data_IF_903091029781
#
_entry.id   IF_903091029781
#
_cell.length_a   1.000
_cell.length_b   1.000
_cell.length_c   1.000
_cell.angle_alpha   90.00
_cell.angle_beta   90.00
_cell.angle_gamma   90.00
#
_symmetry.space_group_name_H-M   'P 1'
#
loop_
_entity.id
_entity.type
_entity.pdbx_description
1 polymer ?
#
# COMPACT_ATOMS: atom_id res chain seq x y z
N UNK A 1 -31.20 61.34 71.08
CA UNK A 1 -30.85 60.02 69.94
C UNK A 1 -31.49 60.48 68.45
N UNK A 2 -30.10 60.27 67.89
CA UNK A 2 -30.06 60.39 66.14
C UNK A 2 -29.61 59.23 65.32
N UNK A 3 -30.87 58.69 65.00
CA UNK A 3 -31.39 57.77 63.69
C UNK A 3 -30.23 57.93 62.51
N UNK A 4 -29.93 57.06 62.39
CA UNK A 4 -28.67 56.79 60.92
C UNK A 4 -29.36 56.15 59.88
N UNK A 5 -29.96 56.17 59.19
CA UNK A 5 -30.56 55.78 58.35
C UNK A 5 -29.59 55.60 57.01
N UNK A 6 -29.60 53.86 57.06
CA UNK A 6 -28.60 53.60 55.84
C UNK A 6 -28.83 53.38 54.60
N UNK A 7 -28.84 54.06 53.45
CA UNK A 7 -29.11 53.91 52.24
C UNK A 7 -28.25 52.69 51.73
N UNK A 8 -28.93 51.66 51.21
CA UNK A 8 -28.43 50.62 50.42
C UNK A 8 -28.09 51.17 49.28
N UNK A 9 -27.20 50.70 48.49
CA UNK A 9 -27.42 51.01 46.84
C UNK A 9 -27.27 49.18 46.30
N UNK A 10 -28.04 49.38 45.84
CA UNK A 10 -28.53 48.09 45.09
C UNK A 10 -27.32 47.99 43.23
N UNK A 11 -26.13 47.62 43.40
CA UNK A 11 -25.55 47.97 42.16
C UNK A 11 -26.18 46.65 41.25
N UNK A 12 -26.41 46.74 40.46
CA UNK A 12 -26.87 46.65 39.12
C UNK A 12 -26.38 46.15 38.21
N UNK A 13 -25.31 44.70 38.38
CA UNK A 13 -24.34 44.10 37.66
C UNK A 13 -25.69 43.93 36.21
N UNK A 14 -25.11 44.65 35.28
CA UNK A 14 -25.65 43.90 33.30
C UNK A 14 -24.91 42.92 32.96
N UNK A 15 -24.68 41.40 33.33
CA UNK A 15 -24.07 40.78 32.51
C UNK A 15 -24.48 40.82 31.03
N UNK A 16 -23.58 41.71 30.43
CA UNK A 16 -23.52 41.37 28.72
C UNK A 16 -23.07 40.05 28.18
N UNK A 17 -23.65 38.86 28.13
CA UNK A 17 -23.46 37.88 27.64
C UNK A 17 -22.89 37.98 25.73
N UNK A 18 -20.89 37.17 25.69
CA UNK A 18 -21.23 37.68 24.07
C UNK A 18 -22.13 37.11 23.57
N UNK A 19 -22.76 37.05 22.35
CA UNK A 19 -23.07 36.66 21.79
C UNK A 19 -22.38 35.48 20.78
N UNK A 20 -22.05 34.15 21.11
CA UNK A 20 -21.03 33.33 20.31
C UNK A 20 -21.76 33.60 18.70
N UNK A 21 -21.50 34.32 18.24
CA UNK A 21 -21.54 34.13 16.47
C UNK A 21 -21.20 32.78 16.37
N UNK A 22 -21.63 31.68 16.03
CA UNK A 22 -21.17 30.83 15.01
C UNK A 22 -21.27 31.10 13.81
N UNK A 23 -20.15 31.27 13.19
CA UNK A 23 -19.71 31.05 12.07
C UNK A 23 -19.85 29.94 11.74
N UNK A 24 -21.22 29.62 10.65
CA UNK A 24 -21.54 28.64 9.90
C UNK A 24 -20.09 28.50 8.64
N UNK A 25 -19.10 27.42 9.64
CA UNK A 25 -18.73 27.50 8.14
C UNK A 25 -19.44 26.80 6.76
N UNK A 26 -19.21 27.59 5.96
CA UNK A 26 -19.66 26.92 4.55
C UNK A 26 -18.90 26.52 4.15
N UNK A 27 -19.16 25.12 3.89
CA UNK A 27 -18.54 24.04 3.39
C UNK A 27 -18.21 24.36 2.01
N UNK A 28 -16.52 25.15 1.86
CA UNK A 28 -16.03 25.06 0.40
C UNK A 28 -16.51 23.83 -0.79
N UNK A 29 -17.36 24.54 -1.60
CA UNK A 29 -17.84 23.51 -2.97
C UNK A 29 -16.13 23.65 -3.52
N UNK A 30 -16.21 22.52 -4.09
CA UNK A 30 -14.79 21.67 -4.67
C UNK A 30 -14.33 22.94 -5.95
N UNK A 31 -15.58 23.75 -6.75
CA UNK A 31 -15.23 24.94 -7.69
C UNK A 31 -14.26 25.85 -6.85
N UNK A 32 -14.50 26.00 -5.74
CA UNK A 32 -13.77 27.33 -5.09
C UNK A 32 -12.29 26.82 -4.08
N UNK A 33 -12.29 25.38 -4.02
CA UNK A 33 -11.05 25.15 -3.66
C UNK A 33 -9.80 24.41 -5.09
N UNK A 34 -10.10 24.53 -6.22
CA UNK A 34 -9.43 24.13 -7.32
C UNK A 34 -8.76 25.77 -7.92
N UNK A 35 -7.45 24.91 -7.70
CA UNK A 35 -5.78 25.58 -8.28
C UNK A 35 -6.47 25.96 -9.21
N UNK A 36 -5.45 27.64 -9.73
CA UNK A 36 -5.33 28.16 -10.81
C UNK A 36 -4.13 27.07 -11.48
N UNK A 37 -4.25 27.54 -13.15
CA UNK A 37 -3.77 26.67 -14.36
C UNK A 37 -1.92 27.00 -13.87
N UNK A 38 -1.71 27.93 -13.55
CA UNK A 38 -0.42 28.11 -12.89
C UNK A 38 0.51 27.44 -11.47
N UNK A 39 -0.65 27.56 -10.73
CA UNK A 39 -0.67 26.62 -9.79
C UNK A 39 -0.77 24.90 -9.85
N UNK A 40 -1.34 24.69 -10.88
CA UNK A 40 -1.62 23.44 -11.19
C UNK A 40 -0.49 22.57 -11.90
N UNK A 41 0.20 23.66 -12.63
CA UNK A 41 1.68 23.60 -13.60
C UNK A 41 2.74 22.83 -12.34
N UNK A 42 2.57 23.23 -11.13
CA UNK A 42 3.49 22.81 -10.20
C UNK A 42 3.25 21.72 -9.41
N UNK A 43 2.22 20.95 -9.71
CA UNK A 43 1.57 19.49 -9.51
C UNK A 43 2.23 18.75 -10.53
N UNK A 44 2.32 17.43 -9.72
CA UNK A 44 2.27 15.81 -10.74
C UNK A 44 1.03 16.01 -11.00
N UNK A 45 1.69 15.42 -12.90
CA UNK A 45 0.39 14.63 -13.53
C UNK A 45 0.51 13.71 -13.08
N UNK A 46 -0.34 12.73 -12.36
CA UNK A 46 -0.30 11.19 -11.94
C UNK A 46 -0.85 10.35 -12.84
N UNK A 47 -0.78 8.79 -13.46
CA UNK A 47 -2.04 7.96 -13.86
C UNK A 47 -2.12 7.50 -12.90
N UNK A 48 -3.45 6.58 -12.80
CA UNK A 48 -4.33 5.70 -11.95
C UNK A 48 -4.28 4.58 -12.42
N UNK A 49 -4.63 3.37 -11.95
CA UNK A 49 -5.03 2.53 -12.43
C UNK A 49 -6.46 2.48 -12.40
N UNK A 50 -7.42 2.13 -13.42
CA UNK A 50 -8.73 2.20 -12.91
C UNK A 50 -9.61 0.71 -12.42
N UNK A 51 -10.47 1.22 -11.83
CA UNK A 51 -11.16 -0.39 -11.30
C UNK A 51 -11.56 -1.50 -12.45
N UNK A 52 -11.97 -0.90 -13.48
CA UNK A 52 -12.07 -1.87 -15.04
C UNK A 52 -11.13 -2.13 -15.32
N UNK A 53 -9.49 -2.16 -15.33
CA UNK A 53 -8.16 -2.94 -15.39
C UNK A 53 -7.92 -3.55 -14.52
N UNK A 54 -7.71 -2.86 -12.98
CA UNK A 54 -7.68 -3.66 -12.17
C UNK A 54 -8.30 -4.93 -11.98
N UNK A 55 -10.41 -5.05 -11.93
CA UNK A 55 -10.57 -6.33 -12.25
C UNK A 55 -10.27 -7.32 -13.98
N UNK A 56 -10.50 -6.58 -15.09
CA UNK A 56 -9.31 -7.64 -15.93
C UNK A 56 -7.98 -8.35 -15.03
N UNK A 57 -7.29 -7.44 -14.50
CA UNK A 57 -6.09 -7.89 -13.93
C UNK A 57 -6.54 -9.42 -13.39
N UNK A 58 -7.09 -9.13 -12.49
CA UNK A 58 -7.67 -10.18 -11.54
C UNK A 58 -8.21 -11.24 -11.84
N UNK A 59 -9.26 -11.16 -13.19
CA UNK A 59 -10.19 -11.78 -14.01
C UNK A 59 -8.82 -12.71 -14.64
N UNK A 60 -8.18 -12.33 -15.32
CA UNK A 60 -6.69 -13.05 -15.90
C UNK A 60 -5.91 -13.68 -14.74
N UNK A 61 -5.66 -13.33 -13.64
CA UNK A 61 -4.82 -14.08 -12.73
C UNK A 61 -5.92 -15.91 -12.34
N UNK A 62 -7.47 -15.38 -11.94
CA UNK A 62 -7.94 -16.06 -12.03
C UNK A 62 -8.37 -17.32 -12.72
N UNK A 63 -8.33 -16.77 -14.04
CA UNK A 63 -8.15 -17.73 -15.35
C UNK A 63 -6.46 -18.34 -15.76
N UNK A 64 -5.86 -18.16 -14.83
CA UNK A 64 -4.65 -18.80 -15.08
C UNK A 64 -4.81 -19.82 -13.94
N UNK A 65 -5.11 -19.50 -13.09
CA UNK A 65 -5.39 -20.42 -11.63
C UNK A 65 -5.77 -21.48 -11.91
N UNK A 66 -7.53 -21.52 -12.88
CA UNK A 66 -7.79 -22.00 -13.17
C UNK A 66 -7.86 -23.27 -14.65
N UNK A 67 -6.29 -22.80 -15.09
CA UNK A 67 -6.10 -23.16 -16.49
C UNK A 67 -4.64 -24.42 -15.62
N UNK A 68 -4.33 -23.93 -14.34
CA UNK A 68 -2.97 -24.53 -13.31
C UNK A 68 -3.74 -25.37 -12.70
N UNK A 69 -5.06 -25.54 -12.67
CA UNK A 69 -5.36 -26.32 -11.32
C UNK A 69 -5.14 -25.70 -9.93
N UNK A 70 -4.76 -24.38 -10.06
CA UNK A 70 -4.41 -23.96 -8.80
C UNK A 70 -5.54 -22.75 -7.91
N UNK A 71 -5.32 -22.32 -7.13
CA UNK A 71 -6.18 -21.73 -6.23
C UNK A 71 -5.39 -20.57 -5.99
N UNK A 72 -5.95 -19.51 -6.09
CA UNK A 72 -4.79 -17.90 -5.23
C UNK A 72 -5.86 -17.08 -4.63
N UNK A 73 -5.14 -16.11 -3.76
CA UNK A 73 -5.65 -14.70 -3.26
C UNK A 73 -5.11 -14.31 -4.09
N UNK A 74 -5.92 -12.90 -4.83
CA UNK A 74 -5.46 -12.09 -5.93
C UNK A 74 -5.71 -10.96 -5.33
N UNK A 75 -4.85 -9.46 -4.84
CA UNK A 75 -4.91 -8.22 -4.28
C UNK A 75 -4.55 -7.25 -5.71
N UNK A 76 -5.25 -6.39 -6.47
CA UNK A 76 -4.76 -5.11 -7.00
C UNK A 76 -4.72 -3.69 -6.13
N UNK A 77 -3.54 -3.21 -6.04
CA UNK A 77 -3.46 -1.76 -5.10
C UNK A 77 -3.08 -0.80 -6.03
N UNK A 78 -3.76 0.58 -5.13
CA UNK A 78 -3.41 1.82 -6.27
C UNK A 78 -2.21 2.14 -5.24
N UNK A 79 -1.48 3.52 -5.42
CA UNK A 79 0.16 4.34 -5.34
C UNK A 79 0.20 4.25 -4.11
N UNK A 80 -1.48 4.57 -3.66
CA UNK A 80 -0.89 4.82 -1.98
C UNK A 80 -1.23 3.67 -1.11
N UNK A 81 -1.61 2.57 -2.15
CA UNK A 81 -1.78 1.06 -0.84
C UNK A 81 -3.23 0.58 -0.49
N UNK A 82 -4.51 1.41 -1.13
CA UNK A 82 -5.62 0.89 -0.92
C UNK A 82 -5.95 -0.29 -2.09
N UNK A 83 -6.68 -0.76 -1.38
CA UNK A 83 -7.35 -1.78 -2.32
C UNK A 83 -8.66 -1.55 -3.51
N UNK A 84 -7.65 -1.39 -4.66
CA UNK A 84 -8.85 -1.36 -5.58
C UNK A 84 -9.44 -2.52 -6.42
N UNK A 85 -9.38 -3.54 -6.26
CA UNK A 85 -9.81 -4.91 -6.63
C UNK A 85 -8.81 -6.20 -5.35
N UNK A 86 -9.96 -7.30 -5.16
CA UNK A 86 -9.55 -8.13 -4.89
C UNK A 86 -10.32 -9.37 -4.66
N UNK A 87 -10.00 -10.82 -4.93
CA UNK A 87 -10.43 -11.89 -4.92
C UNK A 87 -9.95 -13.24 -4.54
N UNK A 88 -10.31 -14.08 -3.87
CA UNK A 88 -9.87 -15.39 -3.57
C UNK A 88 -11.26 -16.60 -3.88
N UNK A 89 -10.06 -17.09 -4.23
CA UNK A 89 -10.63 -18.05 -5.24
C UNK A 89 -11.21 -19.47 -4.13
N UNK A 90 -12.00 -19.98 -4.43
CA UNK A 90 -12.62 -21.24 -3.66
C UNK A 90 -11.79 -22.14 -3.39
N UNK A 91 -11.23 -22.82 -2.13
CA UNK A 91 -10.48 -23.40 -1.37
C UNK A 91 -8.80 -23.09 -1.04
N UNK A 92 -9.00 -21.52 -0.83
CA UNK A 92 -7.90 -20.40 -0.21
C UNK A 92 -8.11 -20.81 0.77
N UNK A 93 -6.71 -20.81 1.91
CA UNK A 93 -6.52 -20.51 3.49
C UNK A 93 -6.59 -18.79 3.74
N UNK A 94 -6.72 -18.63 4.71
CA UNK A 94 -6.74 -17.36 5.60
C UNK A 94 -5.27 -16.75 4.82
N UNK A 95 -3.95 -17.79 5.44
CA UNK A 95 -2.71 -17.17 5.06
C UNK A 95 -2.42 -16.62 3.58
N UNK A 96 -3.10 -17.71 2.64
CA UNK A 96 -3.14 -17.01 1.36
C UNK A 96 -3.50 -15.40 0.89
N UNK A 97 -4.74 -15.08 1.79
CA UNK A 97 -5.30 -13.68 1.41
C UNK A 97 -4.06 -12.83 2.71
N UNK A 98 -3.91 -13.03 3.21
CA UNK A 98 -3.00 -12.49 4.05
C UNK A 98 -1.68 -12.15 3.05
N UNK A 99 -1.18 -13.65 2.85
CA UNK A 99 0.23 -13.15 1.95
C UNK A 99 -0.01 -12.39 0.46
N UNK A 100 -0.76 -12.54 0.09
CA UNK A 100 -1.13 -11.87 -1.16
C UNK A 100 -1.02 -10.84 -0.94
N UNK A 101 -2.01 -9.76 0.37
CA UNK A 101 -1.97 -9.11 0.19
C UNK A 101 -0.73 -7.79 0.76
N UNK A 102 0.36 -8.71 1.48
CA UNK A 102 1.98 -8.67 2.08
C UNK A 102 2.89 -8.19 0.98
N UNK A 103 2.49 -9.12 -0.07
CA UNK A 103 3.35 -9.17 -1.50
C UNK A 103 2.45 -8.02 -1.86
N UNK A 104 2.12 -7.96 -2.29
CA UNK A 104 1.13 -6.55 -3.15
C UNK A 104 2.08 -5.22 -2.50
N UNK A 105 1.90 -5.19 -1.07
CA UNK A 105 2.43 -4.12 -0.08
C UNK A 105 4.10 -4.20 -0.53
N UNK A 106 4.81 -5.23 -0.63
CA UNK A 106 6.39 -5.24 -0.69
C UNK A 106 6.96 -4.88 -2.06
N UNK A 107 5.65 -5.14 -3.06
CA UNK A 107 5.85 -4.47 -4.27
C UNK A 107 5.57 -3.69 -4.52
N UNK A 108 4.89 -2.65 -4.25
CA UNK A 108 4.55 -1.27 -3.91
C UNK A 108 5.30 -0.54 -3.70
N UNK A 109 5.88 -0.81 -2.29
CA UNK A 109 6.71 0.11 -1.44
C UNK A 109 7.75 -0.14 -1.90
N UNK A 110 8.48 -1.15 -2.43
CA UNK A 110 10.02 -1.29 -2.88
C UNK A 110 10.22 -1.10 -4.87
N UNK A 111 9.09 -0.90 -5.26
CA UNK A 111 9.13 -0.28 -6.44
C UNK A 111 9.72 -1.59 -7.39
N UNK A 112 10.01 -3.41 -7.13
CA UNK A 112 10.01 -3.82 -7.69
C UNK A 112 9.61 -5.12 -7.25
N UNK A 113 9.64 -6.27 -7.86
CA UNK A 113 8.87 -7.50 -7.36
C UNK A 113 9.55 -8.40 -6.26
N UNK A 114 8.27 -8.59 -5.66
CA UNK A 114 8.62 -9.33 -4.32
C UNK A 114 9.81 -10.12 -4.07
N UNK A 115 9.78 -11.10 -5.17
CA UNK A 115 11.21 -11.84 -5.40
C UNK A 115 12.91 -11.18 -5.41
N UNK A 116 12.44 -10.49 -5.98
CA UNK A 116 14.22 -9.42 -5.98
C UNK A 116 14.04 -9.03 -4.46
N UNK A 117 13.42 -8.51 -3.70
CA UNK A 117 13.58 -7.60 -2.71
C UNK A 117 13.89 -8.94 -1.91
N UNK A 118 13.58 -10.02 -1.71
CA UNK A 118 13.90 -11.17 -1.38
C UNK A 118 15.38 -11.39 -1.50
N UNK A 119 16.05 -11.50 -2.69
CA UNK A 119 17.11 -11.65 -3.03
C UNK A 119 18.11 -10.83 -2.10
N UNK A 120 17.71 -9.61 -2.17
CA UNK A 120 18.51 -8.60 -1.71
C UNK A 120 18.75 -8.71 0.02
N UNK A 121 17.66 -9.88 0.31
CA UNK A 121 17.94 -9.60 2.30
C UNK A 121 18.52 -11.08 2.06
N UNK A 122 19.19 -11.74 1.43
CA UNK A 122 19.32 -12.99 1.77
C UNK A 122 20.75 -13.88 2.16
N UNK A 123 21.24 -12.60 3.09
CA UNK A 123 22.23 -12.86 3.79
C UNK A 123 22.03 -12.19 5.54
N UNK A 124 22.47 -13.08 6.21
CA UNK A 124 22.40 -13.11 7.81
C UNK A 124 22.28 -11.27 7.90
N UNK A 125 22.88 -10.61 7.79
CA UNK A 125 22.61 -8.89 7.99
C UNK A 125 21.05 -8.64 7.33
N UNK A 126 21.17 -9.00 6.39
CA UNK A 126 19.64 -8.74 5.51
C UNK A 126 18.49 -9.41 5.86
N UNK A 127 18.69 -10.59 7.39
CA UNK A 127 17.63 -11.10 7.39
C UNK A 127 17.23 -9.98 8.53
N UNK A 128 18.40 -9.69 9.11
CA UNK A 128 18.26 -8.96 10.62
C UNK A 128 17.64 -7.55 10.29
N UNK A 129 18.02 -6.88 9.29
CA UNK A 129 17.51 -5.93 8.72
C UNK A 129 16.04 -5.71 7.82
N UNK A 130 15.61 -6.79 7.52
CA UNK A 130 14.24 -7.05 7.16
C UNK A 130 13.30 -7.21 8.84
N UNK A 131 14.09 -7.72 9.34
CA UNK A 131 12.61 -8.27 10.11
C UNK A 131 12.60 -6.80 11.16
N UNK A 132 14.02 -5.70 11.21
CA UNK A 132 14.00 -4.58 11.55
C UNK A 132 13.19 -3.39 10.96
N UNK A 133 13.26 -3.71 9.54
CA UNK A 133 12.10 -2.90 8.71
C UNK A 133 10.62 -3.25 8.88
N UNK A 134 10.48 -4.44 8.84
CA UNK A 134 8.83 -4.67 9.44
C UNK A 134 8.82 -4.01 11.04
N UNK A 135 9.18 -4.26 11.44
CA UNK A 135 9.31 -3.82 13.28
C UNK A 135 9.40 -2.05 13.71
N UNK A 136 9.84 -1.69 12.87
CA UNK A 136 10.20 -0.29 12.94
C UNK A 136 9.16 0.59 11.91
N UNK A 137 8.80 0.53 11.20
CA UNK A 137 8.60 1.54 9.60
C UNK A 137 7.23 1.35 9.77
N UNK A 138 5.90 0.52 10.58
CA UNK A 138 4.71 0.14 10.49
C UNK A 138 4.26 -0.46 9.37
N UNK A 139 5.04 -0.55 8.15
CA UNK A 139 4.80 -1.41 6.85
C UNK A 139 5.17 -2.92 7.15
N UNK A 140 3.62 -3.68 6.35
CA UNK A 140 3.69 -5.01 6.46
C UNK A 140 4.66 -5.44 4.80
N UNK A 141 5.83 -5.99 5.20
CA UNK A 141 6.25 -6.60 4.37
C UNK A 141 6.47 -7.81 4.04
N UNK A 142 6.42 -8.97 3.29
CA UNK A 142 6.65 -10.43 2.56
C UNK A 142 7.73 -10.43 1.75
N UNK A 143 8.62 -10.94 1.89
CA UNK A 143 9.90 -10.95 1.10
C UNK A 143 10.05 -12.66 0.58
N UNK A 144 8.98 -12.84 -0.16
CA UNK A 144 8.10 -13.62 -1.29
C UNK A 144 7.84 -13.10 -2.20
N UNK A 145 8.38 -14.36 -3.50
CA UNK A 145 7.57 -13.89 -5.23
C UNK A 145 6.31 -14.01 -4.59
N UNK A 146 5.39 -13.26 -5.93
CA UNK A 146 4.25 -13.30 -6.27
C UNK A 146 3.83 -11.74 -5.93
N UNK A 147 4.30 -11.12 -5.89
CA UNK A 147 3.92 -9.30 -5.67
C UNK A 147 5.14 -8.54 -6.37
N UNK A 148 4.20 -7.92 -7.86
CA UNK A 148 4.67 -7.46 -8.99
C UNK A 148 4.37 -5.39 -8.71
N UNK A 149 5.00 -4.78 -9.03
CA UNK A 149 4.91 -3.33 -9.51
C UNK A 149 4.56 -3.27 -10.75
N UNK A 150 2.81 -2.47 -10.76
CA UNK A 150 2.48 -1.53 -11.47
C UNK A 150 2.95 -0.76 -12.45
N UNK A 151 3.77 -0.40 -13.52
CA UNK A 151 4.28 1.13 -14.00
C UNK A 151 4.03 1.35 -15.26
N UNK A 152 3.67 2.25 -15.98
CA UNK A 152 3.60 2.65 -16.72
C UNK A 152 3.93 4.03 -17.13
N UNK A 153 4.97 4.50 -18.16
CA UNK A 153 5.53 5.85 -19.11
C UNK A 153 6.67 5.95 -17.33
N UNK A 154 7.22 4.88 -17.19
CA UNK A 154 8.18 5.14 -15.54
C UNK A 154 7.43 5.19 -14.40
N UNK A 155 6.28 5.50 -14.22
CA UNK A 155 4.95 5.97 -13.03
C UNK A 155 4.41 4.86 -12.57
N UNK A 156 5.05 4.94 -11.27
CA UNK A 156 4.41 3.60 -10.74
C UNK A 156 2.81 4.04 -10.14
N UNK A 157 1.96 3.23 -10.55
CA UNK A 157 0.38 2.98 -10.84
C UNK A 157 0.00 2.66 -9.95
N UNK A 158 0.07 1.48 -9.29
CA UNK A 158 -0.19 0.49 -8.58
C UNK A 158 0.67 -1.05 -8.28
N UNK A 159 0.10 -1.89 -8.00
CA UNK A 159 0.79 -3.50 -7.33
C UNK A 159 -0.28 -4.28 -7.67
N UNK A 160 0.12 -5.35 -8.00
CA UNK A 160 -0.67 -6.81 -7.57
C UNK A 160 0.23 -7.73 -6.64
N UNK A 161 -0.47 -8.51 -5.54
CA UNK A 161 0.26 -9.29 -5.44
C UNK A 161 -0.78 -10.52 -5.69
N UNK A 162 -0.25 -11.75 -5.34
CA UNK A 162 -0.73 -13.62 -5.62
C UNK A 162 -0.31 -14.17 -3.93
N UNK A 163 -1.13 -15.07 -3.61
CA UNK A 163 -0.61 -15.77 -2.45
C UNK A 163 -1.51 -17.09 -2.67
N UNK A 164 -0.79 -17.81 -2.02
CA UNK A 164 -1.69 -19.51 -2.05
C UNK A 164 -0.97 -20.20 -2.51
N UNK A 165 -0.40 -20.17 -3.63
CA UNK A 165 0.31 -20.84 -4.43
C UNK A 165 1.71 -21.23 -4.69
N UNK A 166 2.24 -22.34 -5.57
CA UNK A 166 3.82 -21.97 -6.05
C UNK A 166 4.16 -21.23 -7.34
N UNK A 167 3.21 -20.99 -7.90
CA UNK A 167 3.39 -20.54 -9.07
C UNK A 167 2.68 -18.51 -8.80
N UNK A 168 2.71 -18.04 -7.82
CA UNK A 168 2.36 -16.79 -7.26
C UNK A 168 3.08 -15.77 -8.37
N UNK A 169 4.00 -15.82 -8.45
CA UNK A 169 5.05 -14.42 -9.19
C UNK A 169 4.23 -14.71 -10.63
N UNK A 170 4.05 -15.91 -11.17
CA UNK A 170 3.57 -16.46 -12.61
C UNK A 170 2.29 -16.38 -12.67
N UNK A 171 1.35 -16.01 -12.17
CA UNK A 171 0.68 -15.77 -12.08
C UNK A 171 -0.17 -14.60 -12.30
N UNK A 172 0.83 -13.57 -11.28
CA UNK A 172 1.36 -12.07 -11.22
C UNK A 172 1.62 -11.32 -12.54
N UNK A 173 2.57 -12.35 -13.19
CA UNK A 173 2.92 -12.12 -14.24
C UNK A 173 2.37 -12.31 -15.58
N UNK A 174 1.60 -13.54 -15.86
CA UNK A 174 1.11 -13.55 -16.49
C UNK A 174 -0.47 -12.56 -16.90
N UNK A 175 -1.25 -12.12 -15.38
CA UNK A 175 -2.22 -11.19 -15.77
C UNK A 175 -1.36 -10.38 -16.58
N UNK A 176 -0.66 -9.73 -15.79
CA UNK A 176 -0.36 -7.94 -15.87
C UNK A 176 0.22 -8.18 -17.94
N UNK A 177 0.78 -8.82 -18.00
CA UNK A 177 0.69 -9.27 -19.42
C UNK A 177 0.11 -9.28 -20.37
N UNK A 178 -1.07 -10.02 -20.25
CA UNK A 178 -1.69 -10.33 -20.91
C UNK A 178 -2.76 -8.72 -21.08
N UNK A 179 -3.05 -8.16 -19.86
CA UNK A 179 -3.92 -7.16 -19.65
C UNK A 179 -3.26 -5.79 -19.81
N UNK A 180 -1.67 -5.32 -19.95
CA UNK A 180 -1.30 -4.05 -19.94
C UNK A 180 0.02 -4.46 -21.04
N UNK A 181 0.22 -5.76 -21.48
CA UNK A 181 0.88 -5.78 -22.40
C UNK A 181 2.83 -6.37 -21.69
N UNK A 182 3.69 -6.58 -22.89
CA UNK A 182 4.36 -7.45 -22.49
C UNK A 182 5.00 -6.46 -21.19
N UNK A 183 5.71 -7.39 -19.99
CA UNK A 183 6.07 -6.64 -18.85
C UNK A 183 7.88 -7.22 -19.30
N UNK A 184 7.95 -6.68 -18.07
CA UNK A 184 9.88 -6.77 -17.90
C UNK A 184 9.94 -8.83 -17.64
N UNK A 185 11.77 -9.07 -17.85
CA UNK A 185 11.49 -10.50 -17.34
C UNK A 185 11.62 -10.63 -15.99
N UNK A 186 10.72 -11.77 -15.26
CA UNK A 186 11.24 -11.68 -14.04
C UNK A 186 12.66 -12.49 -13.64
N UNK A 187 12.98 -11.87 -12.40
CA UNK A 187 13.83 -12.09 -11.87
C UNK A 187 14.47 -13.66 -11.42
N UNK A 188 15.53 -13.61 -12.23
CA UNK A 188 15.58 -15.42 -11.96
C UNK A 188 16.07 -15.36 -10.85
N UNK A 189 15.64 -16.97 -10.24
CA UNK A 189 15.93 -17.26 -8.83
C UNK A 189 17.72 -17.49 -8.45
N UNK A 190 18.26 -16.50 -8.52
CA UNK A 190 20.04 -16.68 -8.02
C UNK A 190 19.60 -18.26 -7.19
N UNK A 191 20.71 -18.94 -7.93
CA UNK A 191 21.61 -20.29 -7.19
C UNK A 191 21.53 -19.46 -5.33
N UNK A 192 20.96 -20.37 -4.32
CA UNK A 192 21.55 -19.71 -2.80
C UNK A 192 22.70 -19.93 -3.27
N UNK A 193 23.79 -19.43 -2.87
CA UNK A 193 25.25 -18.95 -2.27
C UNK A 193 25.61 -20.39 -1.70
N UNK A 194 26.16 -21.33 -2.05
CA UNK A 194 26.81 -22.69 -1.93
C UNK A 194 27.49 -21.99 -0.66
N UNK A 195 26.57 -22.55 0.58
CA UNK A 195 26.94 -22.59 1.97
C UNK A 195 28.49 -23.08 1.87
N UNK A 196 29.39 -21.66 2.74
CA UNK A 196 30.87 -22.37 2.87
C UNK A 196 31.10 -23.67 3.32
N UNK A 197 31.66 -24.42 2.56
CA UNK A 197 32.07 -25.76 2.84
C UNK A 197 32.56 -25.67 4.51
N UNK A 198 32.40 -26.58 5.51
CA UNK A 198 32.36 -27.05 6.29
C UNK A 198 33.83 -27.08 6.96
N UNK A 199 35.05 -26.15 7.21
CA UNK A 199 36.45 -26.47 7.20
C UNK A 199 37.12 -25.48 6.95
N UNK A 200 37.29 -24.19 6.55
CA UNK A 200 37.83 -23.19 6.42
C UNK A 200 37.59 -21.89 7.54
N UNK A 201 38.10 -22.65 8.85
CA UNK A 201 38.62 -21.76 9.78
C UNK A 201 39.39 -20.74 9.38
N UNK A 202 39.28 -19.16 10.01
CA UNK A 202 40.75 -18.54 9.77
C UNK A 202 41.78 -19.00 10.47
N UNK A 203 43.00 -18.96 9.12
CA UNK A 203 44.05 -19.43 9.52
C UNK A 203 44.75 -18.24 10.36
N UNK A 204 45.57 -19.26 11.44
CA UNK A 204 46.12 -18.34 12.66
C UNK A 204 47.12 -17.72 11.77
#
# INVERSE_FOLDING_TARGET
>A
MKSKTLLLLAAVFVFVTPEARSQGTVAATLDKVTVSADAAKRTLNKMQLNAETARAIVDACVAFGKASNASYSIFVLAPNGDVIDAHMMDGQLPIGVETALLKAKTALYARTPSSAVAQRFNTVDGRVIRLQLGQSSGLAYYFVGGGLPIVVQDQLIGSIGVGGGNMDEMCAYTALTKVLGPQPPLPTAQPAAAAPAPGQGPGR
#
